data_IF_989182437546
#
_entry.id   IF_989182437546
#
_cell.length_a   1.000
_cell.length_b   1.000
_cell.length_c   1.000
_cell.angle_alpha   90.00
_cell.angle_beta   90.00
_cell.angle_gamma   90.00
#
_symmetry.space_group_name_H-M   'P 1'
#
loop_
_entity.id
_entity.type
_entity.pdbx_description
1 polymer ?
#
# COMPACT_ATOMS: atom_id res chain seq x y z
N UNK A 1 20.32 22.70 7.15
CA UNK A 1 20.88 21.65 5.82
C UNK A 1 19.36 20.76 5.71
N UNK A 2 18.27 21.11 4.86
CA UNK A 2 17.40 20.00 4.98
C UNK A 2 17.66 19.05 3.99
N UNK A 3 17.49 17.60 4.58
CA UNK A 3 17.84 16.72 3.75
C UNK A 3 16.38 16.50 3.19
N UNK A 4 16.20 16.45 1.66
CA UNK A 4 15.13 16.44 0.91
C UNK A 4 15.70 14.86 0.54
N UNK A 5 14.71 13.87 1.65
CA UNK A 5 15.17 11.97 1.10
C UNK A 5 14.14 12.33 0.43
N UNK A 6 14.26 12.75 -1.34
CA UNK A 6 13.94 11.78 -2.37
C UNK A 6 13.67 10.09 -2.38
N UNK A 7 12.40 9.53 -1.45
CA UNK A 7 11.68 8.33 -1.48
C UNK A 7 11.13 8.12 -1.67
N UNK A 8 10.53 8.77 -2.70
CA UNK A 8 8.96 8.54 -3.61
C UNK A 8 9.48 7.45 -4.74
N UNK A 9 10.60 6.48 -4.46
CA UNK A 9 10.90 5.63 -5.17
C UNK A 9 9.79 4.50 -5.87
N UNK A 10 10.00 4.18 -7.35
CA UNK A 10 8.94 3.39 -8.08
C UNK A 10 8.15 2.14 -6.91
N UNK A 11 6.96 1.77 -7.57
CA UNK A 11 6.29 0.64 -7.07
C UNK A 11 7.15 -0.39 -6.93
N UNK A 12 7.52 -1.15 -6.08
CA UNK A 12 7.91 -2.80 -5.89
C UNK A 12 7.74 -3.35 -6.73
N UNK A 13 8.63 -4.17 -7.03
CA UNK A 13 8.50 -5.55 -7.72
C UNK A 13 8.19 -6.91 -6.53
N UNK A 14 7.36 -7.07 -6.38
CA UNK A 14 6.91 -8.15 -5.69
C UNK A 14 6.09 -9.47 -6.89
N UNK A 15 6.33 -10.63 -6.19
CA UNK A 15 5.85 -11.74 -7.04
C UNK A 15 4.72 -11.92 -6.56
N UNK A 16 3.65 -11.80 -6.94
CA UNK A 16 2.37 -12.47 -6.71
C UNK A 16 1.87 -14.04 -7.11
N UNK A 17 2.76 -14.73 -7.95
CA UNK A 17 2.91 -16.11 -8.40
C UNK A 17 3.53 -16.70 -6.74
N UNK A 18 4.13 -16.11 -6.05
CA UNK A 18 5.12 -16.62 -4.69
C UNK A 18 3.88 -16.15 -3.94
N UNK A 19 3.64 -15.14 -3.92
CA UNK A 19 2.73 -14.84 -2.34
C UNK A 19 1.53 -15.64 -2.67
N UNK A 20 0.77 -15.81 -3.72
CA UNK A 20 -0.36 -16.64 -3.96
C UNK A 20 -0.57 -18.03 -3.97
N UNK A 21 1.09 -18.64 -3.76
CA UNK A 21 1.31 -20.03 -4.01
C UNK A 21 1.39 -20.48 -2.09
N UNK A 22 2.02 -19.49 -1.73
CA UNK A 22 2.61 -19.59 -0.44
C UNK A 22 0.70 -19.55 0.75
N UNK A 23 0.49 -18.63 -0.05
CA UNK A 23 -1.18 -19.04 0.33
C UNK A 23 -1.87 -20.22 0.27
N UNK A 24 -1.79 -20.35 -0.94
CA UNK A 24 -2.66 -21.46 -1.04
C UNK A 24 -2.07 -23.22 -1.02
N UNK A 25 -0.63 -23.36 -0.41
CA UNK A 25 -0.19 -24.34 0.05
C UNK A 25 -0.70 -24.13 1.83
N UNK A 26 -0.53 -23.03 2.71
CA UNK A 26 -0.88 -22.56 3.73
C UNK A 26 -2.94 -22.72 3.84
N UNK A 27 -3.49 -22.91 3.06
CA UNK A 27 -4.84 -23.06 3.02
C UNK A 27 -5.01 -24.55 2.77
N UNK A 28 -4.41 -25.07 2.14
CA UNK A 28 -4.20 -26.87 1.21
C UNK A 28 -5.38 -26.51 0.00
N UNK A 29 -5.28 -25.42 -0.62
CA UNK A 29 -6.49 -25.01 -1.81
C UNK A 29 -5.54 -24.68 -3.07
N UNK A 30 -5.65 -25.22 -3.76
CA UNK A 30 -4.32 -25.18 -5.41
C UNK A 30 -5.50 -24.48 -5.79
N UNK A 31 -6.58 -24.43 -6.03
CA UNK A 31 -7.77 -23.52 -6.61
C UNK A 31 -7.51 -22.21 -6.21
N UNK A 32 -7.23 -22.01 -5.14
CA UNK A 32 -7.41 -20.45 -4.24
C UNK A 32 -5.79 -19.87 -5.35
N UNK A 33 -5.02 -20.14 -6.04
CA UNK A 33 -4.05 -19.66 -6.28
C UNK A 33 -4.11 -18.44 -7.90
N UNK A 34 -5.65 -18.91 -8.81
CA UNK A 34 -5.51 -17.98 -9.50
C UNK A 34 -6.51 -16.92 -9.79
N UNK A 35 -7.53 -16.87 -8.72
CA UNK A 35 -8.32 -15.49 -8.53
C UNK A 35 -7.70 -14.75 -7.07
N UNK A 36 -6.40 -15.40 -6.76
CA UNK A 36 -5.21 -14.74 -5.92
C UNK A 36 -4.11 -13.64 -6.74
N UNK A 37 -3.91 -14.34 -7.57
CA UNK A 37 -3.08 -13.66 -8.59
C UNK A 37 -3.66 -12.70 -9.34
N UNK A 38 -4.95 -12.67 -9.52
CA UNK A 38 -5.59 -11.49 -10.51
C UNK A 38 -6.10 -10.90 -9.61
N UNK A 39 -6.15 -10.98 -8.10
CA UNK A 39 -6.50 -9.54 -7.27
C UNK A 39 -5.24 -8.71 -7.28
N UNK A 40 -3.94 -9.62 -6.67
CA UNK A 40 -2.57 -9.44 -6.60
C UNK A 40 -2.15 -8.21 -8.14
N UNK A 41 -2.67 -8.99 -9.33
CA UNK A 41 -2.32 -8.56 -10.33
C UNK A 41 -3.12 -6.67 -10.31
N UNK A 42 -4.54 -6.62 -10.25
CA UNK A 42 -5.40 -6.01 -10.12
C UNK A 42 -4.84 -4.68 -9.17
N UNK A 43 -4.64 -5.24 -8.02
CA UNK A 43 -3.50 -3.36 -7.07
C UNK A 43 -2.29 -3.42 -7.49
N UNK A 44 -1.85 -4.36 -8.29
CA UNK A 44 -0.31 -3.64 -9.16
C UNK A 44 -0.79 -2.03 -10.15
N UNK A 45 -1.80 -2.81 -10.72
CA UNK A 45 -2.32 -1.77 -11.75
C UNK A 45 -2.66 -0.83 -11.26
N UNK A 46 -3.43 -0.51 -10.18
CA UNK A 46 -4.01 -0.18 -9.27
C UNK A 46 -2.57 1.10 -8.69
N UNK A 47 -1.89 0.42 -8.34
CA UNK A 47 -0.83 0.88 -7.45
C UNK A 47 0.27 1.51 -8.74
N UNK A 48 0.25 0.75 -9.73
CA UNK A 48 0.99 1.74 -11.29
C UNK A 48 -0.08 3.43 -11.29
N UNK A 49 -1.01 2.96 -11.41
CA UNK A 49 -1.94 4.45 -11.43
C UNK A 49 -1.86 5.49 -10.46
N UNK A 50 -2.13 4.85 -9.41
CA UNK A 50 -2.19 5.90 -8.44
C UNK A 50 -0.73 6.72 -7.55
N UNK A 51 0.43 5.65 -7.88
CA UNK A 51 1.56 5.38 -7.02
C UNK A 51 1.86 7.11 -6.64
N UNK A 52 1.94 8.33 -7.62
CA UNK A 52 2.78 9.08 -7.88
C UNK A 52 1.49 9.93 -6.85
N UNK A 53 0.72 9.74 -6.92
CA UNK A 53 -0.41 10.64 -5.71
C UNK A 53 -0.21 10.29 -4.13
N UNK A 54 0.28 8.57 -3.77
CA UNK A 54 0.43 8.73 -2.28
C UNK A 54 1.66 9.86 -2.09
N UNK A 55 1.54 10.16 -0.72
CA UNK A 55 2.30 10.52 0.06
C UNK A 55 3.86 9.97 0.02
N UNK A 56 5.32 10.46 0.10
CA UNK A 56 6.27 9.87 -0.42
C UNK A 56 6.31 9.25 1.03
N UNK A 57 6.11 9.61 2.28
CA UNK A 57 6.11 8.78 3.73
C UNK A 57 5.74 8.10 3.77
N UNK A 58 4.40 8.08 3.78
CA UNK A 58 3.19 6.87 3.62
C UNK A 58 4.13 5.48 2.42
N UNK A 59 4.44 6.06 0.81
CA UNK A 59 4.68 5.20 0.29
C UNK A 59 6.32 4.44 0.88
N UNK A 60 6.90 5.28 1.72
CA UNK A 60 8.02 3.93 2.73
C UNK A 60 7.77 3.39 3.50
N UNK A 61 6.80 3.98 4.33
CA UNK A 61 6.26 3.15 5.20
C UNK A 61 5.17 2.25 5.14
N UNK A 62 4.86 2.11 3.97
CA UNK A 62 3.88 0.74 3.48
C UNK A 62 4.58 -0.09 2.44
N UNK A 63 5.32 0.23 1.80
CA UNK A 63 6.58 -0.76 1.45
C UNK A 63 7.17 -1.79 2.81
N UNK A 64 8.00 -0.99 3.73
CA UNK A 64 8.00 -1.33 4.97
C UNK A 64 7.52 -2.57 5.53
N UNK A 65 6.01 -2.00 5.53
CA UNK A 65 5.15 -2.84 6.28
C UNK A 65 4.31 -4.12 5.73
N UNK A 66 4.37 -4.08 4.45
CA UNK A 66 3.81 -5.17 3.35
C UNK A 66 5.12 -6.34 2.93
N UNK A 67 6.44 -5.88 3.61
CA UNK A 67 7.66 -6.20 3.67
C UNK A 67 7.94 -7.51 4.32
N UNK A 68 7.22 -7.15 5.70
CA UNK A 68 7.02 -7.83 7.06
C UNK A 68 6.87 -9.14 6.92
N UNK A 69 5.82 -9.68 5.81
CA UNK A 69 5.24 -11.11 6.11
C UNK A 69 6.60 -11.82 5.25
N UNK A 70 6.70 -13.11 5.33
CA UNK A 70 7.73 -13.93 4.55
C UNK A 70 7.14 -13.98 3.02
N UNK A 71 6.11 -13.01 2.24
CA UNK A 71 6.00 -12.72 0.94
C UNK A 71 5.60 -11.52 0.79
N UNK A 72 5.72 -10.37 0.60
CA UNK A 72 4.92 -9.41 -0.10
C UNK A 72 3.66 -9.14 -0.55
N UNK A 73 2.39 -8.26 -0.42
CA UNK A 73 1.43 -8.51 -1.57
C UNK A 73 1.28 -7.30 -1.89
N UNK A 74 0.58 -6.73 -2.95
CA UNK A 74 0.36 -5.66 -3.88
C UNK A 74 -0.83 -5.35 -2.63
N UNK A 75 -1.67 -6.10 -2.83
CA UNK A 75 -3.25 -5.90 -1.64
C UNK A 75 -2.51 -5.31 -0.65
N UNK A 76 -2.00 -5.40 0.15
CA UNK A 76 -1.51 -4.98 1.37
C UNK A 76 -1.08 -3.96 1.27
N UNK A 77 0.20 -3.39 0.62
CA UNK A 77 0.60 -2.50 0.31
C UNK A 77 -0.60 -1.65 -0.14
N UNK A 78 -1.36 -1.49 -1.26
CA UNK A 78 -2.33 -0.67 -1.76
C UNK A 78 -3.42 -0.65 -0.92
N UNK A 79 -3.93 -1.21 0.42
CA UNK A 79 -4.76 -0.80 1.62
C UNK A 79 -3.88 -0.30 2.57
N UNK A 80 -2.98 -0.28 2.76
CA UNK A 80 -2.02 0.57 3.55
C UNK A 80 -2.04 2.08 2.94
N UNK A 81 -1.95 2.05 1.81
CA UNK A 81 -1.49 3.68 1.23
C UNK A 81 -2.50 4.24 1.19
N UNK A 82 -4.01 3.30 0.74
CA UNK A 82 -5.52 4.11 0.61
C UNK A 82 -5.42 4.78 2.52
N UNK A 83 -5.42 3.57 2.84
CA UNK A 83 -5.77 3.64 4.28
C UNK A 83 -4.96 5.09 5.07
N UNK A 84 -3.44 5.40 4.80
CA UNK A 84 -3.04 6.23 5.01
C UNK A 84 -3.40 7.71 4.41
N UNK A 85 -3.76 7.29 3.27
CA UNK A 85 -4.40 8.48 2.51
C UNK A 85 -5.73 9.41 3.38
N UNK A 86 -6.61 8.06 3.65
CA UNK A 86 -8.17 8.55 4.16
C UNK A 86 -7.83 8.95 5.88
N UNK A 87 -6.46 8.68 6.78
CA UNK A 87 -6.12 9.35 8.27
C UNK A 87 -6.04 10.81 7.40
N UNK A 88 -4.77 11.07 6.63
CA UNK A 88 -4.34 12.62 6.77
C UNK A 88 -5.47 13.24 6.01
N UNK A 89 -6.11 13.08 5.04
CA UNK A 89 -7.05 13.72 4.71
C UNK A 89 -8.25 13.83 6.01
N UNK A 90 -8.86 13.21 6.75
CA UNK A 90 -9.29 13.20 7.89
C UNK A 90 -9.19 14.30 8.91
N UNK A 91 -6.82 14.44 9.27
CA UNK A 91 -6.96 15.28 10.00
C UNK A 91 -6.89 16.46 9.53
N UNK A 92 -6.13 16.69 8.49
CA UNK A 92 -6.40 18.17 7.75
C UNK A 92 -8.08 18.57 7.68
N UNK A 93 -9.15 18.25 7.49
CA UNK A 93 -10.40 18.31 7.40
C UNK A 93 -10.44 18.91 8.90
N UNK A 94 -10.13 18.11 9.82
CA UNK A 94 -10.02 18.64 11.80
C UNK A 94 -9.15 19.61 12.20
N UNK A 95 -8.13 19.85 11.81
CA UNK A 95 -7.40 20.96 11.68
C UNK A 95 -8.30 22.20 10.61
N UNK A 96 -8.39 22.11 9.61
CA UNK A 96 -9.46 23.19 9.05
C UNK A 96 -10.41 23.60 9.90
N UNK A 97 -11.01 22.50 10.23
CA UNK A 97 -12.71 23.32 11.02
C UNK A 97 -11.92 23.85 12.57
N UNK A 98 -10.83 23.30 13.58
CA UNK A 98 -10.46 23.59 14.68
C UNK A 98 -9.78 24.94 14.35
N UNK A 99 -9.13 25.21 13.41
CA UNK A 99 -8.50 26.86 13.10
C UNK A 99 -9.64 27.80 13.11
N UNK A 100 -10.86 27.27 12.33
CA UNK A 100 -12.08 28.32 12.09
C UNK A 100 -12.81 28.35 13.54
N UNK A 101 -12.70 27.03 14.17
CA UNK A 101 -13.60 27.62 15.76
C UNK A 101 -12.21 28.12 16.53
N UNK A 102 -11.40 28.94 16.60
CA UNK A 102 -10.44 29.39 17.60
C UNK A 102 -11.06 30.77 17.19
N UNK A 103 -11.57 31.29 18.40
CA UNK A 103 -11.57 33.01 18.32
C UNK A 103 -10.98 33.99 18.31
#
# INVERSE_FOLDING_TARGET
MSLVVLTGGSVPNYSAERFCRGIAELLHEPDYRQPCIEREREALNSLKASWSKFDARDRSSCVSLSSLGATPSYVELLTCLETAQEIRERETREHLKQRGRRP
#
